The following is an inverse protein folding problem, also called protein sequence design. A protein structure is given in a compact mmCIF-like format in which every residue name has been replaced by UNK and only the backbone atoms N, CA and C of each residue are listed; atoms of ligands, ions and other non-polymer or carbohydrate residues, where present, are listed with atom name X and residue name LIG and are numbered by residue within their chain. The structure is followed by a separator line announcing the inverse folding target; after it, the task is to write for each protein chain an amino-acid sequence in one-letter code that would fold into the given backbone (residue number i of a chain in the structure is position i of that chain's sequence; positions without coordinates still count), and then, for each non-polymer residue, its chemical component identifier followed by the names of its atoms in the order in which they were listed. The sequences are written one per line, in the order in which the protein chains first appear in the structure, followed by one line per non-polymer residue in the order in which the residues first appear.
data_IF_262970159286
#
_entry.id   IF_262970159286
#
_cell.length_a   1.000
_cell.length_b   1.000
_cell.length_c   1.000
_cell.angle_alpha   90.00
_cell.angle_beta   90.00
_cell.angle_gamma   90.00
#
_symmetry.space_group_name_H-M   'P 1'
#
loop_
_entity.id
_entity.type
_entity.pdbx_description
1 polymer ?
#
# COMPACT_ATOMS: atom_id res chain seq x y z
N UNK A 1 62.52 33.15 36.98
CA UNK A 1 61.77 33.96 35.20
C UNK A 1 61.54 32.88 34.08
N UNK A 2 60.32 32.48 33.70
CA UNK A 2 60.10 32.23 32.15
C UNK A 2 60.87 31.10 32.06
N UNK A 3 60.50 29.99 31.21
CA UNK A 3 58.96 29.94 30.88
C UNK A 3 58.55 28.00 30.59
N UNK A 4 56.92 27.74 30.84
CA UNK A 4 56.92 26.41 30.26
C UNK A 4 56.99 26.17 28.54
N UNK A 5 57.20 25.28 28.11
CA UNK A 5 56.30 25.13 26.22
C UNK A 5 56.09 23.31 26.44
N UNK A 6 55.19 22.95 26.92
CA UNK A 6 54.48 21.94 26.05
C UNK A 6 54.05 21.62 24.76
N UNK A 7 54.06 20.77 24.36
CA UNK A 7 52.93 20.26 23.44
C UNK A 7 53.38 18.97 22.26
N UNK A 8 52.78 18.43 21.79
CA UNK A 8 51.70 17.95 21.43
C UNK A 8 51.13 16.81 20.82
N UNK A 9 51.44 15.45 21.13
CA UNK A 9 50.89 13.99 20.58
C UNK A 9 49.65 14.35 20.38
N UNK A 10 49.84 14.31 18.41
CA UNK A 10 48.40 14.28 18.06
C UNK A 10 47.78 12.67 17.47
N UNK A 11 47.09 12.23 18.05
CA UNK A 11 46.24 11.06 17.80
C UNK A 11 44.93 11.41 16.94
N UNK A 12 45.03 11.31 15.39
CA UNK A 12 43.76 11.90 14.57
C UNK A 12 42.83 10.20 14.92
N UNK A 13 41.73 10.63 15.42
CA UNK A 13 40.61 9.75 15.83
C UNK A 13 39.64 9.82 14.52
N UNK A 14 39.63 9.29 14.06
CA UNK A 14 38.42 9.03 12.95
C UNK A 14 37.27 8.54 12.84
N UNK A 15 36.56 9.93 13.73
CA UNK A 15 35.25 9.62 14.01
C UNK A 15 34.17 8.91 12.65
N UNK A 16 33.92 7.98 12.70
CA UNK A 16 32.91 7.44 11.48
C UNK A 16 31.79 7.67 11.91
N UNK A 17 31.51 9.03 11.35
CA UNK A 17 30.29 9.63 11.30
C UNK A 17 29.15 8.29 10.45
N UNK A 18 28.20 7.30 11.08
CA UNK A 18 27.24 6.61 10.90
C UNK A 18 26.27 7.55 10.62
N UNK A 19 25.64 7.72 9.72
CA UNK A 19 24.73 8.46 8.97
C UNK A 19 24.22 7.83 9.03
N UNK A 20 22.65 7.98 9.70
CA UNK A 20 21.26 7.19 9.63
C UNK A 20 20.88 6.82 8.59
N UNK A 21 20.61 5.47 8.01
CA UNK A 21 20.43 5.05 6.43
C UNK A 21 18.69 5.52 6.28
N UNK A 22 18.22 6.66 5.97
CA UNK A 22 16.81 6.37 5.84
C UNK A 22 16.66 5.52 5.02
N UNK A 23 15.35 4.70 5.50
CA UNK A 23 14.97 3.68 4.60
C UNK A 23 13.90 4.17 4.08
N UNK A 24 14.70 4.67 2.46
CA UNK A 24 13.68 4.83 1.49
C UNK A 24 12.45 4.33 1.15
N UNK A 25 11.04 4.78 1.53
CA UNK A 25 9.88 3.84 1.62
C UNK A 25 9.77 3.80 -0.05
N UNK A 26 9.34 2.45 0.04
CA UNK A 26 9.46 1.67 -1.89
C UNK A 26 7.68 2.23 -1.64
N UNK A 27 7.50 3.15 -3.11
CA UNK A 27 6.30 2.86 -3.49
C UNK A 27 5.36 1.56 -3.35
N UNK A 28 3.94 1.44 -2.70
CA UNK A 28 3.55 0.54 -2.74
C UNK A 28 2.12 -0.18 -3.05
N UNK A 29 2.06 0.95 -4.60
CA UNK A 29 0.66 1.76 -5.61
C UNK A 29 0.83 0.37 -6.11
N UNK A 30 -0.35 -0.31 -6.57
CA UNK A 30 -0.40 -1.09 -7.42
C UNK A 30 -2.04 -1.61 -8.22
N UNK A 31 -2.04 -2.28 -9.26
CA UNK A 31 -3.37 -2.74 -9.66
C UNK A 31 -3.11 -4.32 -10.45
N UNK A 32 -4.31 -4.90 -9.63
CA UNK A 32 -4.86 -6.40 -10.27
C UNK A 32 -5.63 -6.11 -10.69
N UNK A 33 -6.17 -7.26 -11.11
CA UNK A 33 -7.44 -7.56 -11.70
C UNK A 33 -7.71 -9.03 -12.62
N UNK A 34 -8.93 -9.41 -12.69
CA UNK A 34 -9.39 -10.81 -11.98
C UNK A 34 -10.44 -10.86 -12.86
N UNK A 35 -10.90 -11.69 -13.23
CA UNK A 35 -12.04 -11.74 -14.45
C UNK A 35 -12.65 -10.01 -15.03
N UNK A 36 -13.56 -9.66 -14.14
CA UNK A 36 -14.55 -8.32 -14.64
C UNK A 36 -13.93 -7.51 -13.67
N UNK A 37 -13.44 -7.47 -12.67
CA UNK A 37 -13.02 -6.83 -11.30
C UNK A 37 -11.39 -6.48 -11.49
N UNK A 38 -11.30 -4.95 -11.11
CA UNK A 38 -9.97 -4.56 -10.85
C UNK A 38 -9.76 -3.95 -9.37
N UNK A 39 -9.00 -4.38 -8.56
CA UNK A 39 -8.02 -3.76 -7.62
C UNK A 39 -7.00 -2.56 -7.70
N UNK A 40 -7.61 -1.35 -7.42
CA UNK A 40 -6.40 -0.21 -7.66
C UNK A 40 -6.14 -0.15 -6.14
N UNK A 41 -4.45 -0.39 -5.52
CA UNK A 41 -4.14 0.40 -3.92
C UNK A 41 -3.19 1.32 -4.16
N UNK A 42 -3.17 2.68 -3.60
CA UNK A 42 -2.24 3.67 -3.26
C UNK A 42 -2.02 3.32 -2.04
N UNK A 43 -0.33 3.50 -1.65
CA UNK A 43 0.71 3.76 -0.52
C UNK A 43 1.31 3.68 -0.78
N UNK A 44 2.35 3.40 0.42
CA UNK A 44 3.73 3.56 0.20
C UNK A 44 4.17 2.90 1.54
N UNK A 45 5.08 1.91 1.05
CA UNK A 45 5.51 0.54 1.76
C UNK A 45 4.28 -0.22 2.42
N UNK A 46 4.32 -0.17 3.93
CA UNK A 46 3.03 -0.61 4.65
C UNK A 46 1.63 0.17 4.80
N UNK A 47 1.87 1.11 4.34
CA UNK A 47 0.93 2.17 4.44
C UNK A 47 0.05 1.89 3.35
N UNK A 48 -1.29 1.91 3.67
CA UNK A 48 -2.11 2.44 2.31
C UNK A 48 -3.16 3.49 2.56
N UNK A 49 -2.92 4.33 1.93
CA UNK A 49 -3.75 5.82 1.70
C UNK A 49 -5.12 5.50 0.99
N UNK A 50 -5.31 4.56 0.20
CA UNK A 50 -6.36 4.17 -0.43
C UNK A 50 -6.79 3.18 -1.34
N UNK A 51 -7.84 2.56 -1.58
CA UNK A 51 -7.98 1.69 -2.73
C UNK A 51 -9.55 1.27 -3.19
N UNK A 52 -9.23 1.26 -4.49
CA UNK A 52 -10.11 1.27 -5.45
C UNK A 52 -10.52 -0.18 -5.75
N UNK A 53 -11.77 -0.49 -5.90
CA UNK A 53 -12.22 -1.49 -6.77
C UNK A 53 -13.06 -1.13 -8.09
N UNK A 54 -13.19 -1.60 -9.25
CA UNK A 54 -14.02 -1.42 -9.87
C UNK A 54 -14.22 -2.27 -11.04
N UNK A 55 -14.74 -1.66 -12.25
CA UNK A 55 -15.16 -2.87 -13.50
C UNK A 55 -15.77 -2.00 -14.85
N UNK A 56 -15.59 -2.74 -15.73
CA UNK A 56 -15.89 -2.02 -16.89
C UNK A 56 -17.48 -2.52 -17.44
N UNK A 57 -18.22 -3.41 -16.49
CA UNK A 57 -19.53 -4.10 -15.79
C UNK A 57 -20.15 -3.27 -14.99
N UNK A 58 -21.47 -3.66 -15.04
CA UNK A 58 -22.24 -3.05 -13.88
C UNK A 58 -22.05 -3.94 -12.53
N UNK A 59 -21.10 -3.43 -11.66
CA UNK A 59 -20.39 -3.83 -10.75
C UNK A 59 -21.06 -4.12 -9.22
N UNK A 60 -22.24 -3.67 -9.07
CA UNK A 60 -23.79 -3.37 -7.84
C UNK A 60 -23.00 -2.91 -6.89
N UNK A 61 -22.39 -3.82 -6.30
CA UNK A 61 -21.92 -3.46 -4.99
C UNK A 61 -20.34 -4.12 -4.79
N UNK A 62 -19.38 -3.28 -4.20
CA UNK A 62 -18.05 -3.90 -3.74
C UNK A 62 -17.51 -4.03 -2.56
N UNK A 63 -16.39 -4.79 -2.13
CA UNK A 63 -16.02 -4.73 -0.73
C UNK A 63 -14.77 -5.16 -0.78
N UNK A 64 -13.22 -4.66 0.27
CA UNK A 64 -12.13 -5.15 0.27
C UNK A 64 -12.38 -5.86 1.25
N UNK A 65 -11.38 -7.19 1.39
CA UNK A 65 -11.17 -7.74 2.12
C UNK A 65 -9.46 -8.08 2.40
N UNK A 66 -8.97 -8.23 3.74
CA UNK A 66 -7.68 -9.00 3.97
C UNK A 66 -7.41 -10.12 4.03
N UNK A 67 -5.91 -10.87 4.07
CA UNK A 67 -5.86 -12.14 4.67
C UNK A 67 -4.39 -12.04 4.67
N UNK A 68 -4.10 -12.95 5.68
CA UNK A 68 -2.27 -13.05 5.42
C UNK A 68 -1.93 -14.29 5.89
N UNK A 69 -1.13 -14.79 4.62
CA UNK A 69 -1.09 -16.61 4.80
C UNK A 69 -2.47 -16.71 3.61
N UNK A 70 -3.10 -18.08 4.10
CA UNK A 70 -4.31 -18.42 3.45
C UNK A 70 -5.35 -17.95 3.70
N UNK A 71 -6.61 -17.67 2.52
CA UNK A 71 -7.83 -16.82 2.74
C UNK A 71 -8.84 -17.36 3.56
N UNK A 72 -8.58 -18.32 4.63
CA UNK A 72 -9.16 -18.63 5.30
C UNK A 72 -9.01 -17.69 6.73
N UNK A 73 -7.57 -16.77 6.44
CA UNK A 73 -7.48 -15.86 8.03
C UNK A 73 -8.54 -13.95 7.60
N UNK A 74 -9.83 -14.29 6.49
CA UNK A 74 -10.03 -13.30 5.81
C UNK A 74 -10.48 -12.25 7.33
N UNK A 75 -10.02 -11.07 7.22
CA UNK A 75 -10.78 -9.70 7.63
C UNK A 75 -11.23 -8.81 7.01
N UNK A 76 -12.92 -8.35 7.06
CA UNK A 76 -13.10 -7.21 6.13
C UNK A 76 -12.81 -5.80 6.51
N UNK A 77 -11.93 -5.99 5.34
CA UNK A 77 -11.62 -4.30 5.28
C UNK A 77 -12.22 -3.07 5.71
N UNK A 78 -13.18 -3.68 4.60
CA UNK A 78 -14.27 -2.41 4.56
C UNK A 78 -15.67 -3.15 4.44
N UNK A 79 -16.63 -2.61 4.42
CA UNK A 79 -18.43 -2.86 4.68
C UNK A 79 -18.60 -2.39 2.33
N UNK A 80 -19.81 -3.66 2.44
CA UNK A 80 -19.93 -3.12 1.15
C UNK A 80 -20.11 -1.60 0.78
N UNK A 81 -19.68 -1.57 -0.96
CA UNK A 81 -20.03 0.13 -1.25
C UNK A 81 -20.64 -0.53 -2.89
N UNK A 82 -22.25 0.75 -2.63
CA UNK A 82 -22.27 0.78 -4.16
C UNK A 82 -21.36 1.20 -4.92
N UNK A 83 -21.64 1.10 -6.34
CA UNK A 83 -20.58 1.40 -6.97
C UNK A 83 -21.14 2.11 -7.80
N UNK A 84 -20.18 3.62 -7.92
CA UNK A 84 -20.31 4.84 -8.55
C UNK A 84 -20.03 4.46 -10.17
N UNK A 85 -21.01 4.51 -11.31
CA UNK A 85 -21.15 4.70 -12.53
C UNK A 85 -20.39 5.73 -13.22
N UNK A 86 -19.87 5.69 -14.22
CA UNK A 86 -18.45 7.04 -14.85
C UNK A 86 -18.52 6.44 -16.12
N UNK A 87 -18.63 7.27 -16.86
CA UNK A 87 -18.53 7.42 -18.56
C UNK A 87 -18.03 7.58 -19.37
N UNK A 88 -16.68 7.12 -19.32
CA UNK A 88 -15.44 7.85 -20.28
C UNK A 88 -15.63 7.54 -22.12
N UNK A 89 -16.21 8.56 -22.85
CA UNK A 89 -16.79 7.90 -24.13
C UNK A 89 -17.49 6.96 -24.15
N UNK A 90 -17.30 5.83 -25.30
CA UNK A 90 -17.86 4.85 -25.15
C UNK A 90 -17.97 3.56 -23.88
N UNK A 91 -16.78 3.82 -22.97
CA UNK A 91 -16.39 3.02 -21.73
C UNK A 91 -17.49 3.31 -20.53
N UNK A 92 -18.06 2.67 -19.79
CA UNK A 92 -18.52 2.51 -18.80
C UNK A 92 -17.72 1.73 -17.63
N UNK A 93 -17.45 2.61 -16.32
CA UNK A 93 -16.61 1.89 -15.26
C UNK A 93 -17.66 2.33 -13.92
N UNK A 94 -17.64 1.32 -13.77
CA UNK A 94 -18.47 0.68 -12.05
C UNK A 94 -17.54 0.69 -11.55
N UNK A 95 -17.42 1.97 -10.41
CA UNK A 95 -16.00 1.66 -9.20
C UNK A 95 -16.51 2.35 -7.87
N UNK A 96 -16.31 1.80 -6.73
CA UNK A 96 -16.19 2.07 -4.96
C UNK A 96 -14.97 2.27 -4.78
N UNK A 97 -14.52 3.28 -4.24
CA UNK A 97 -13.36 3.96 -3.62
C UNK A 97 -13.38 4.12 -2.19
N UNK A 98 -12.45 3.99 -1.44
CA UNK A 98 -12.12 4.20 -0.13
C UNK A 98 -11.22 5.02 0.48
N UNK A 99 -10.97 6.04 1.36
CA UNK A 99 -9.61 5.98 1.83
C UNK A 99 -9.43 5.06 2.91
N UNK A 100 -8.00 4.35 3.44
CA UNK A 100 -8.07 3.91 4.35
C UNK A 100 -6.78 4.60 5.36
N UNK A 101 -5.93 4.74 4.77
CA UNK A 101 -5.00 6.08 5.70
C UNK A 101 -4.35 4.91 7.05
N UNK A 102 -4.29 3.68 6.42
CA UNK A 102 -4.08 2.87 7.71
C UNK A 102 -2.67 2.04 7.18
N UNK A 103 -2.20 0.88 8.46
CA UNK A 103 -0.94 0.18 7.84
C UNK A 103 -1.31 -1.13 7.89
N UNK A 104 -1.19 -1.87 6.91
CA UNK A 104 -0.98 -3.22 7.06
C UNK A 104 0.14 -3.72 7.40
N UNK A 105 0.21 -4.96 7.95
CA UNK A 105 1.13 -6.26 7.90
C UNK A 105 2.07 -6.61 6.94
N UNK A 106 3.44 -6.33 6.77
CA UNK A 106 3.86 -7.06 5.67
C UNK A 106 3.66 -8.44 4.92
N UNK A 107 3.48 -8.23 3.44
CA UNK A 107 2.87 -10.16 3.07
C UNK A 107 1.24 -9.63 3.01
N UNK A 108 0.61 -8.77 3.84
CA UNK A 108 -1.08 -8.80 3.78
C UNK A 108 -1.29 -8.31 2.16
N UNK A 109 -2.61 -9.20 2.11
CA UNK A 109 -3.47 -9.12 0.63
C UNK A 109 -4.35 -8.40 0.77
N UNK A 110 -4.88 -7.84 0.01
CA UNK A 110 -5.93 -6.81 0.12
C UNK A 110 -6.47 -7.17 -0.97
N UNK A 111 -7.79 -7.87 -1.17
CA UNK A 111 -8.41 -8.47 -2.31
C UNK A 111 -9.65 -7.28 -2.77
N UNK A 112 -10.19 -7.17 -3.75
CA UNK A 112 -11.47 -6.68 -4.40
C UNK A 112 -12.29 -7.70 -4.34
N UNK A 113 -13.92 -7.56 -3.88
CA UNK A 113 -15.18 -8.33 -4.29
C UNK A 113 -15.96 -8.02 -4.55
N UNK A 114 -16.79 -8.38 -5.89
CA UNK A 114 -18.23 -7.75 -6.48
C UNK A 114 -19.10 -8.77 -5.91
N UNK A 115 -20.32 -8.33 -5.44
CA UNK A 115 -21.82 -8.94 -5.45
C UNK A 115 -22.05 -9.65 -6.63
N UNK A 116 -21.90 -8.85 -7.73
CA UNK A 116 -22.43 -9.14 -8.71
C UNK A 116 -21.87 -10.22 -9.85
N UNK A 117 -20.23 -9.39 -10.05
CA UNK A 117 -19.16 -10.32 -10.75
C UNK A 117 -18.49 -11.48 -10.03
N UNK A 118 -17.81 -12.19 -10.55
CA UNK A 118 -16.43 -13.26 -10.47
C UNK A 118 -15.45 -12.26 -10.60
N UNK A 119 -14.19 -12.79 -9.98
CA UNK A 119 -13.06 -12.17 -9.50
C UNK A 119 -13.09 -12.01 -8.26
N UNK A 120 -12.18 -12.24 -8.17
CA UNK A 120 -11.17 -11.70 -7.02
C UNK A 120 -9.75 -11.13 -7.03
N UNK A 121 -9.37 -10.12 -7.95
CA UNK A 121 -7.90 -9.82 -7.40
C UNK A 121 -7.51 -9.04 -6.13
N UNK A 122 -6.08 -9.54 -6.21
CA UNK A 122 -5.74 -9.33 -4.69
C UNK A 122 -4.28 -8.82 -5.41
N UNK A 123 -3.59 -7.78 -4.29
CA UNK A 123 -2.04 -7.00 -4.39
C UNK A 123 -1.99 -7.45 -3.03
N UNK A 124 -0.35 -7.80 -2.89
CA UNK A 124 0.15 -8.21 -1.37
C UNK A 124 0.68 -6.79 -0.90
N UNK A 125 0.28 -5.83 -0.10
CA UNK A 125 1.05 -4.80 0.55
C UNK A 125 2.73 -5.74 1.38
N UNK A 126 3.11 -4.94 0.93
CA UNK A 126 5.26 -5.43 1.28
C UNK A 126 5.70 -3.76 1.05
N UNK A 127 6.81 -4.26 1.95
CA UNK A 127 8.00 -2.95 2.00
C UNK A 127 8.56 -2.53 1.09
#
# INVERSE_FOLDING_TARGET
MHNLIKTALTAAGAVLLLAPASAASVPMSGSDTDDAVSIYVKGEGLHVDSVTASSERDGGTFRIYAHTGSAATMDHVTGWKRAKNESFGMTRISSAHWKLNRRFPDGTWLCAQSSALSGNPCIKVHH
#
